data_IF_700177901368
#
_entry.id   IF_700177901368
#
_cell.length_a   1.000
_cell.length_b   1.000
_cell.length_c   1.000
_cell.angle_alpha   90.00
_cell.angle_beta   90.00
_cell.angle_gamma   90.00
#
_symmetry.space_group_name_H-M   'P 1'
#
loop_
_entity.id
_entity.type
_entity.pdbx_description
1 polymer ?
#
# COMPACT_ATOMS: atom_id res chain seq x y z
N UNK A 1 -20.27 -28.16 2.81
CA UNK A 1 -19.21 -28.16 3.92
C UNK A 1 -18.04 -27.58 2.99
N UNK A 2 -18.38 -25.67 3.10
CA UNK A 2 -17.54 -25.39 1.96
C UNK A 2 -16.15 -24.68 2.73
N UNK A 3 -14.73 -25.17 1.85
CA UNK A 3 -13.92 -24.82 2.66
C UNK A 3 -13.04 -23.36 2.64
N UNK A 4 -12.14 -23.49 4.11
CA UNK A 4 -12.39 -22.16 4.70
C UNK A 4 -10.95 -21.10 4.06
N UNK A 5 -10.61 -21.36 2.87
CA UNK A 5 -9.27 -20.82 2.44
C UNK A 5 -9.82 -19.23 1.29
N UNK A 6 -11.16 -18.58 1.43
CA UNK A 6 -11.92 -18.00 1.01
C UNK A 6 -11.24 -16.26 1.59
N UNK A 7 -10.79 -16.40 2.15
CA UNK A 7 -10.79 -14.56 3.14
C UNK A 7 -9.73 -13.66 2.60
N UNK A 8 -8.43 -13.97 1.89
CA UNK A 8 -7.38 -13.37 2.17
C UNK A 8 -7.23 -11.79 1.85
N UNK A 9 -7.78 -12.02 0.54
CA UNK A 9 -7.39 -10.66 -0.10
C UNK A 9 -8.46 -9.34 -0.18
N UNK A 10 -9.56 -9.86 0.22
CA UNK A 10 -11.01 -9.01 0.38
C UNK A 10 -11.12 -8.09 1.60
N UNK A 11 -10.50 -8.49 2.70
CA UNK A 11 -10.37 -8.08 3.78
C UNK A 11 -9.07 -7.00 4.20
N UNK A 12 -8.19 -6.96 3.64
CA UNK A 12 -7.59 -6.14 3.64
C UNK A 12 -7.87 -5.08 3.44
N UNK A 13 -8.88 -4.88 2.55
CA UNK A 13 -10.15 -3.30 1.84
C UNK A 13 -10.73 -3.05 3.42
N UNK A 14 -11.41 -4.61 4.04
CA UNK A 14 -12.35 -4.59 4.92
C UNK A 14 -11.82 -4.14 6.50
N UNK A 15 -10.60 -4.45 6.91
CA UNK A 15 -9.93 -4.64 8.20
C UNK A 15 -9.13 -3.17 8.67
N UNK A 16 -8.75 -2.36 7.23
CA UNK A 16 -8.43 -1.18 7.84
C UNK A 16 -9.39 -0.54 8.40
N UNK A 17 -10.55 -0.38 7.82
CA UNK A 17 -11.75 0.43 8.91
C UNK A 17 -11.89 0.24 10.15
N UNK A 18 -11.90 -1.33 10.65
CA UNK A 18 -12.49 -1.75 11.72
C UNK A 18 -11.71 -1.33 12.91
N UNK A 19 -10.38 -0.49 12.96
CA UNK A 19 -10.01 -0.59 14.25
C UNK A 19 -10.02 1.15 14.61
N UNK A 20 -10.98 1.93 13.48
CA UNK A 20 -11.04 3.54 13.78
C UNK A 20 -12.20 3.82 14.79
N UNK A 21 -12.63 2.75 15.47
CA UNK A 21 -13.67 2.55 16.40
C UNK A 21 -12.72 2.82 17.87
N UNK A 22 -11.72 2.06 17.60
CA UNK A 22 -10.86 1.43 19.23
C UNK A 22 -9.84 2.52 19.84
N UNK A 23 -9.70 2.88 18.93
CA UNK A 23 -8.42 4.22 19.23
C UNK A 23 -8.99 5.66 19.58
N UNK A 24 -10.37 5.83 19.19
CA UNK A 24 -10.95 7.04 19.98
C UNK A 24 -11.67 6.73 21.36
N UNK A 25 -11.54 5.39 22.06
CA UNK A 25 -12.17 4.93 23.19
C UNK A 25 -11.77 5.53 23.95
N UNK A 26 -10.92 6.30 24.30
CA UNK A 26 -9.51 6.41 25.82
C UNK A 26 -9.51 7.76 25.79
N UNK A 27 -10.26 8.71 25.60
CA UNK A 27 -10.14 10.31 26.04
C UNK A 27 -11.69 10.72 26.76
N UNK A 28 -11.98 10.26 27.56
CA UNK A 28 -13.50 11.11 27.85
C UNK A 28 -13.14 12.04 29.18
N UNK A 29 -13.83 13.39 28.35
CA UNK A 29 -14.48 14.34 29.22
C UNK A 29 -14.78 15.77 29.41
N UNK A 30 -15.80 15.78 28.44
CA UNK A 30 -16.36 17.35 28.25
C UNK A 30 -16.18 18.46 27.70
N UNK A 31 -16.72 18.99 26.62
CA UNK A 31 -18.20 19.58 26.63
C UNK A 31 -18.80 20.01 25.11
N UNK A 32 -19.80 20.49 25.08
CA UNK A 32 -20.75 20.26 24.00
C UNK A 32 -20.41 21.72 23.11
N UNK A 33 -20.29 21.63 21.42
CA UNK A 33 -20.60 22.93 20.85
C UNK A 33 -21.59 22.11 19.75
N UNK A 34 -22.63 22.71 19.66
CA UNK A 34 -23.75 22.21 18.57
C UNK A 34 -23.59 23.15 17.09
N UNK A 35 -23.74 21.99 16.45
CA UNK A 35 -24.79 22.42 15.17
C UNK A 35 -23.76 22.68 13.71
N UNK A 36 -23.79 22.03 13.09
CA UNK A 36 -24.10 21.75 11.79
C UNK A 36 -23.48 20.55 11.43
N UNK A 37 -24.37 19.51 10.99
CA UNK A 37 -24.19 18.51 10.06
C UNK A 37 -24.30 18.92 8.95
N UNK A 38 -22.82 18.67 7.87
CA UNK A 38 -23.06 18.83 6.74
C UNK A 38 -24.13 18.01 5.91
N UNK A 39 -24.61 18.29 5.14
CA UNK A 39 -26.54 17.66 4.66
C UNK A 39 -25.66 16.61 3.42
N UNK A 40 -26.31 15.47 3.56
CA UNK A 40 -26.08 14.20 3.01
C UNK A 40 -26.69 14.74 1.67
N UNK A 41 -25.15 15.24 0.58
CA UNK A 41 -26.07 15.38 -0.72
C UNK A 41 -25.88 13.92 -1.31
N UNK A 42 -27.24 14.35 -2.26
CA UNK A 42 -28.13 12.70 -2.46
C UNK A 42 -26.99 12.34 -3.10
N UNK A 43 -26.80 10.61 -3.11
CA UNK A 43 -25.64 9.87 -3.68
C UNK A 43 -26.83 9.23 -4.84
N UNK A 44 -26.61 9.76 -6.15
CA UNK A 44 -26.82 9.13 -7.22
C UNK A 44 -26.79 7.54 -7.05
N UNK A 45 -28.11 6.43 -7.42
CA UNK A 45 -28.73 5.22 -6.91
C UNK A 45 -27.43 4.67 -8.06
N UNK A 46 -26.93 3.56 -7.75
CA UNK A 46 -26.10 2.76 -9.09
C UNK A 46 -26.45 1.61 -9.50
N UNK A 47 -27.07 1.44 -10.42
CA UNK A 47 -28.09 0.60 -10.89
C UNK A 47 -27.13 -0.28 -12.18
N UNK A 48 -27.30 -1.82 -12.12
CA UNK A 48 -26.74 -2.84 -12.62
C UNK A 48 -25.48 -2.73 -13.95
N UNK A 49 -25.69 -2.17 -15.18
CA UNK A 49 -25.22 -1.69 -16.27
C UNK A 49 -24.09 -0.76 -15.46
N UNK A 50 -24.19 0.50 -15.14
CA UNK A 50 -23.35 1.13 -14.32
C UNK A 50 -22.34 0.47 -13.30
N UNK A 51 -22.95 -0.41 -12.56
CA UNK A 51 -21.80 -0.90 -11.93
C UNK A 51 -20.53 -1.68 -12.06
N UNK A 52 -21.32 -2.81 -13.65
CA UNK A 52 -19.96 -3.81 -14.30
C UNK A 52 -19.15 -2.62 -15.03
N UNK A 53 -19.98 -1.62 -15.66
CA UNK A 53 -18.88 -0.79 -16.39
C UNK A 53 -17.89 0.06 -15.70
N UNK A 54 -18.32 0.63 -14.52
CA UNK A 54 -17.21 1.09 -13.64
C UNK A 54 -15.84 -0.30 -12.72
N UNK A 55 -16.32 -1.37 -12.88
CA UNK A 55 -15.42 -2.11 -12.46
C UNK A 55 -14.55 -2.82 -13.70
N UNK A 56 -15.04 -2.64 -14.71
CA UNK A 56 -14.50 -3.14 -15.99
C UNK A 56 -13.38 -1.69 -16.24
N UNK A 57 -13.89 -0.75 -15.78
CA UNK A 57 -13.07 0.40 -16.04
C UNK A 57 -11.62 1.04 -15.46
N UNK A 58 -12.01 0.84 -13.99
CA UNK A 58 -10.91 0.21 -12.41
C UNK A 58 -10.17 -0.93 -13.26
N UNK A 59 -10.78 -2.01 -13.37
CA UNK A 59 -10.15 -3.25 -13.45
C UNK A 59 -9.10 -2.54 -15.13
N UNK A 60 -9.44 -2.07 -16.00
CA UNK A 60 -8.88 -1.53 -16.95
C UNK A 60 -7.40 -0.65 -16.90
N UNK A 61 -8.02 0.31 -15.80
CA UNK A 61 -6.90 1.40 -15.26
C UNK A 61 -5.54 0.34 -14.55
N UNK A 62 -5.96 -0.54 -13.89
CA UNK A 62 -5.32 -1.20 -12.61
C UNK A 62 -4.90 -2.20 -13.67
N UNK A 63 -4.88 -2.84 -14.87
CA UNK A 63 -4.44 -3.63 -15.79
C UNK A 63 -2.89 -2.75 -16.52
N UNK A 64 -3.44 -2.01 -17.07
CA UNK A 64 -2.49 -0.68 -17.82
C UNK A 64 -1.63 0.17 -16.32
N UNK A 65 -1.84 0.38 -15.48
CA UNK A 65 -0.82 0.74 -14.58
C UNK A 65 0.10 -0.29 -14.14
N UNK A 66 -0.51 -1.61 -13.79
CA UNK A 66 0.98 -2.45 -13.86
C UNK A 66 1.86 -2.69 -14.99
N UNK A 67 1.29 -3.09 -16.15
CA UNK A 67 1.90 -2.92 -17.23
C UNK A 67 3.02 -1.60 -17.87
N UNK A 68 2.83 -0.46 -17.01
CA UNK A 68 3.36 0.94 -17.42
C UNK A 68 4.59 0.95 -16.00
N UNK A 69 4.51 0.44 -14.63
CA UNK A 69 5.29 0.01 -13.80
C UNK A 69 6.22 -0.52 -13.98
N UNK A 70 5.86 -2.11 -14.53
CA UNK A 70 6.74 -2.97 -15.20
C UNK A 70 7.71 -2.55 -16.07
N UNK A 71 7.06 -1.67 -17.03
CA UNK A 71 7.85 -1.26 -18.24
C UNK A 71 9.21 -0.45 -17.76
N UNK A 72 8.29 0.69 -16.94
CA UNK A 72 9.67 1.62 -16.52
C UNK A 72 10.86 1.60 -15.32
N UNK A 73 10.26 0.58 -15.12
CA UNK A 73 11.15 -0.16 -14.17
C UNK A 73 12.16 -1.30 -14.73
N UNK A 74 12.05 -1.58 -15.56
CA UNK A 74 12.16 -3.48 -16.75
C UNK A 74 13.77 -2.34 -17.44
N UNK A 75 13.18 -0.45 -17.82
CA UNK A 75 14.05 0.41 -18.14
C UNK A 75 15.03 0.45 -17.52
N UNK A 76 15.07 1.28 -15.86
CA UNK A 76 15.84 1.32 -15.33
C UNK A 76 17.07 0.13 -14.50
N UNK A 77 16.41 -1.12 -14.88
CA UNK A 77 17.19 -2.40 -14.79
C UNK A 77 18.25 -2.26 -15.72
N UNK A 78 17.82 -2.52 -17.04
CA UNK A 78 18.84 -2.45 -18.38
C UNK A 78 19.31 -3.93 -18.77
N UNK A 79 18.29 -4.70 -18.01
CA UNK A 79 18.42 -6.75 -19.13
C UNK A 79 17.63 -6.99 -18.67
N UNK A 80 17.01 -7.18 -17.11
CA UNK A 80 16.61 -8.13 -16.64
C UNK A 80 14.80 -7.90 -16.82
N UNK A 81 13.69 -8.74 -17.06
CA UNK A 81 12.40 -8.41 -17.12
C UNK A 81 11.28 -9.22 -15.98
N UNK A 82 10.09 -8.62 -16.03
CA UNK A 82 9.47 -9.04 -15.08
C UNK A 82 8.85 -10.17 -15.52
N UNK A 83 9.05 -11.51 -14.65
CA UNK A 83 7.89 -13.06 -15.40
C UNK A 83 6.75 -12.74 -14.87
N UNK A 84 5.61 -13.08 -15.82
CA UNK A 84 4.19 -12.86 -15.23
C UNK A 84 3.88 -14.98 -15.07
N UNK A 85 3.26 -14.63 -13.95
CA UNK A 85 2.63 -15.84 -13.62
C UNK A 85 0.88 -15.33 -13.18
N UNK A 86 0.12 -15.65 -14.40
CA UNK A 86 -1.09 -15.83 -14.31
C UNK A 86 -1.54 -17.23 -13.97
N UNK A 87 -2.84 -16.62 -13.08
CA UNK A 87 -3.73 -17.74 -12.35
C UNK A 87 -5.12 -17.45 -11.86
N UNK A 88 -5.43 -18.29 -11.86
CA UNK A 88 -7.05 -18.57 -11.78
C UNK A 88 -7.67 -18.96 -10.12
N UNK A 89 -8.83 -17.81 -9.72
CA UNK A 89 -8.99 -18.93 -8.27
C UNK A 89 -10.07 -19.52 -8.18
N UNK A 90 -10.54 -20.72 -8.03
CA UNK A 90 -11.24 -21.90 -7.74
C UNK A 90 -13.20 -20.92 -7.60
N UNK A 91 -13.00 -20.16 -6.54
CA UNK A 91 -14.13 -19.47 -5.92
C UNK A 91 -14.16 -18.34 -7.00
N UNK A 92 -13.70 -18.14 -7.92
CA UNK A 92 -13.70 -17.14 -8.57
C UNK A 92 -12.76 -15.92 -9.06
N UNK A 93 -12.65 -15.44 -10.24
CA UNK A 93 -11.51 -14.28 -10.36
C UNK A 93 -10.35 -15.15 -10.69
N UNK A 94 -8.74 -14.44 -10.51
CA UNK A 94 -7.68 -14.62 -10.49
C UNK A 94 -7.26 -13.23 -10.58
N UNK A 95 -6.02 -13.21 -11.18
CA UNK A 95 -4.79 -12.65 -11.03
C UNK A 95 -3.43 -12.32 -12.06
N UNK A 96 -2.51 -11.55 -12.31
CA UNK A 96 -1.36 -11.55 -13.12
C UNK A 96 -0.27 -11.25 -12.10
N UNK A 97 0.32 -12.06 -11.32
CA UNK A 97 1.52 -11.67 -10.64
C UNK A 97 2.68 -11.34 -11.27
N UNK A 98 3.10 -10.57 -11.21
CA UNK A 98 4.64 -10.43 -12.14
C UNK A 98 5.99 -10.04 -11.22
N UNK A 99 6.69 -11.11 -11.04
CA UNK A 99 8.23 -10.91 -10.63
C UNK A 99 9.42 -10.74 -11.33
N UNK A 100 10.70 -9.82 -10.50
CA UNK A 100 11.74 -9.75 -11.16
C UNK A 100 12.92 -9.94 -10.14
N UNK A 101 13.65 -11.24 -10.32
CA UNK A 101 14.80 -10.49 -9.13
C UNK A 101 15.91 -10.87 -10.15
N UNK A 102 16.99 -10.67 -9.54
CA UNK A 102 18.51 -11.01 -9.72
C UNK A 102 18.64 -10.09 -10.90
N UNK A 103 18.05 -8.68 -10.85
CA UNK A 103 18.42 -7.91 -11.58
C UNK A 103 19.44 -6.70 -11.30
N UNK A 104 19.80 -5.78 -12.13
CA UNK A 104 21.32 -5.18 -11.91
C UNK A 104 20.92 -4.00 -11.13
N UNK A 105 19.51 -3.68 -11.20
CA UNK A 105 19.35 -2.72 -10.34
C UNK A 105 18.62 -2.88 -9.46
N UNK A 106 17.36 -4.11 -9.70
CA UNK A 106 16.61 -4.79 -8.92
C UNK A 106 16.61 -6.35 -8.51
N UNK A 107 17.21 -6.28 -7.60
CA UNK A 107 17.62 -7.45 -6.93
C UNK A 107 16.23 -8.42 -6.65
N UNK A 108 15.06 -7.62 -5.89
CA UNK A 108 13.71 -8.39 -6.38
C UNK A 108 12.52 -7.65 -6.13
N UNK A 109 11.78 -7.86 -6.60
CA UNK A 109 11.01 -6.62 -6.90
C UNK A 109 9.34 -7.86 -7.55
N UNK A 110 8.05 -7.39 -7.31
CA UNK A 110 7.12 -7.67 -7.52
C UNK A 110 5.90 -6.63 -8.17
N UNK A 111 5.45 -6.74 -8.72
CA UNK A 111 3.99 -5.69 -9.11
C UNK A 111 2.52 -6.87 -9.87
N UNK A 112 1.66 -6.93 -8.72
CA UNK A 112 0.89 -8.14 -8.42
C UNK A 112 -0.06 -7.33 -8.84
N UNK A 113 -1.31 -7.99 -9.99
CA UNK A 113 -2.67 -7.80 -10.06
C UNK A 113 -3.38 -8.55 -9.77
N UNK A 114 -4.75 -8.36 -8.78
CA UNK A 114 -5.68 -9.29 -8.59
C UNK A 114 -6.97 -8.90 -8.99
N UNK A 115 -7.74 -9.53 -9.17
CA UNK A 115 -9.45 -9.37 -9.68
C UNK A 115 -10.36 -10.63 -9.29
N UNK A 116 -10.36 -10.78 -7.82
CA UNK A 116 -11.00 -11.51 -6.68
C UNK A 116 -12.80 -11.23 -6.82
N UNK A 117 -13.42 -12.31 -6.60
CA UNK A 117 -14.64 -12.30 -6.66
C UNK A 117 -15.39 -13.67 -6.04
N UNK A 118 -16.60 -13.51 -5.58
CA UNK A 118 -17.50 -14.50 -4.72
C UNK A 118 -18.97 -14.01 -4.31
N UNK A 119 -19.78 -15.21 -3.64
CA UNK A 119 -21.11 -14.94 -3.34
C UNK A 119 -21.08 -14.01 -2.11
N UNK A 120 -20.09 -14.33 -1.25
CA UNK A 120 -20.25 -13.95 0.34
C UNK A 120 -19.24 -13.51 0.88
N UNK A 121 -18.97 -12.64 1.94
CA UNK A 121 -17.59 -12.45 2.42
C UNK A 121 -17.72 -13.32 3.58
N UNK A 122 -15.98 -13.71 4.24
CA UNK A 122 -15.91 -14.63 5.27
C UNK A 122 -16.54 -13.98 6.47
N UNK A 123 -17.24 -14.98 7.52
CA UNK A 123 -17.95 -14.68 8.53
C UNK A 123 -16.81 -13.53 9.51
N UNK A 124 -15.49 -13.76 9.21
CA UNK A 124 -14.86 -12.51 10.14
C UNK A 124 -14.38 -11.18 9.45
N UNK A 125 -15.08 -11.10 8.03
CA UNK A 125 -15.30 -9.97 7.36
C UNK A 125 -16.53 -9.19 7.63
N UNK A 126 -17.56 -9.84 7.76
CA UNK A 126 -19.14 -9.55 7.93
C UNK A 126 -19.06 -9.14 9.83
N UNK A 127 -18.62 -9.27 10.27
CA UNK A 127 -18.24 -9.25 12.01
C UNK A 127 -18.69 -8.03 12.09
N UNK A 128 -17.83 -6.80 11.68
CA UNK A 128 -17.52 -6.19 12.18
C UNK A 128 -18.16 -4.76 10.74
N UNK A 129 -18.72 -5.42 9.66
CA UNK A 129 -20.08 -4.81 8.90
C UNK A 129 -21.12 -5.40 8.38
N UNK A 130 -22.05 -5.24 9.14
CA UNK A 130 -22.78 -5.70 9.06
C UNK A 130 -23.73 -5.64 7.78
N UNK A 131 -23.81 -4.37 7.31
CA UNK A 131 -24.01 -3.89 5.79
C UNK A 131 -23.46 -5.20 4.58
N UNK A 132 -22.70 -5.75 5.25
CA UNK A 132 -21.31 -6.52 3.59
C UNK A 132 -21.99 -8.03 3.91
N UNK A 133 -23.05 -8.36 4.76
CA UNK A 133 -23.75 -9.80 5.08
C UNK A 133 -24.22 -10.12 4.29
N UNK A 134 -24.57 -11.18 3.87
CA UNK A 134 -24.77 -11.77 2.57
C UNK A 134 -24.74 -10.91 1.12
N UNK A 135 -23.99 -10.05 0.87
CA UNK A 135 -23.66 -9.34 -0.25
C UNK A 135 -22.47 -10.54 -1.01
N UNK A 136 -22.85 -10.68 -2.25
CA UNK A 136 -21.93 -10.64 -2.95
C UNK A 136 -20.31 -9.59 -3.64
N UNK A 137 -19.59 -10.32 -3.57
CA UNK A 137 -18.29 -9.04 -3.55
C UNK A 137 -17.64 -9.39 -4.42
N UNK A 138 -16.61 -8.30 -5.34
CA UNK A 138 -15.43 -8.13 -5.61
C UNK A 138 -14.62 -7.05 -5.24
N UNK A 139 -13.36 -7.57 -5.25
CA UNK A 139 -12.13 -7.20 -5.01
C UNK A 139 -10.78 -7.07 -6.21
N UNK A 140 -10.34 -5.70 -6.34
CA UNK A 140 -9.12 -5.71 -7.47
C UNK A 140 -8.29 -4.99 -7.28
N UNK A 141 -7.05 -5.05 -7.39
CA UNK A 141 -5.84 -3.86 -6.67
C UNK A 141 -4.90 -4.31 -7.87
N UNK A 142 -3.42 -3.41 -7.60
CA UNK A 142 -2.11 -3.48 -7.88
C UNK A 142 -1.56 -3.39 -6.47
N UNK A 143 -0.80 -4.24 -6.20
CA UNK A 143 0.11 -4.05 -4.90
C UNK A 143 1.55 -4.53 -5.44
N UNK A 144 2.61 -3.72 -4.85
CA UNK A 144 3.85 -4.02 -5.47
C UNK A 144 4.86 -3.44 -4.60
N UNK A 145 6.24 -4.37 -4.48
CA UNK A 145 7.15 -3.92 -3.47
C UNK A 145 8.65 -3.90 -4.15
N UNK A 146 9.38 -2.87 -4.17
CA UNK A 146 11.04 -3.55 -5.17
C UNK A 146 11.89 -3.36 -4.32
N UNK A 147 12.53 -4.00 -4.08
CA UNK A 147 13.94 -3.81 -3.37
C UNK A 147 15.24 -3.83 -4.00
N UNK A 148 15.75 -2.95 -4.14
CA UNK A 148 17.06 -2.74 -5.26
C UNK A 148 18.24 -3.13 -4.02
N UNK A 149 19.06 -3.90 -5.29
CA UNK A 149 20.33 -4.36 -4.90
C UNK A 149 21.10 -3.27 -3.98
N UNK A 150 21.07 -1.87 -4.86
CA UNK A 150 22.31 -0.80 -4.61
C UNK A 150 21.57 0.12 -2.86
N UNK A 151 22.21 -0.16 -1.60
CA UNK A 151 22.09 0.13 -0.55
C UNK A 151 21.11 1.79 -0.29
N UNK A 152 21.91 2.69 -1.64
CA UNK A 152 21.82 3.70 -1.81
C UNK A 152 20.57 4.22 -2.36
N UNK A 153 19.81 2.89 -3.28
CA UNK A 153 18.01 2.79 -3.36
C UNK A 153 17.53 2.40 -2.78
N UNK A 154 16.42 3.43 -2.16
CA UNK A 154 15.69 3.13 -1.08
C UNK A 154 14.50 1.92 -1.45
N UNK A 155 14.01 0.87 -0.73
CA UNK A 155 12.92 -0.12 -0.74
C UNK A 155 11.11 0.98 -1.07
N UNK A 156 10.87 0.48 -1.96
CA UNK A 156 9.86 1.23 -2.02
C UNK A 156 8.05 -0.04 -2.32
N UNK A 157 7.07 0.48 -1.98
CA UNK A 157 5.83 -0.45 -1.89
C UNK A 157 5.11 1.02 -2.52
N UNK A 158 3.70 0.34 -3.02
CA UNK A 158 2.79 0.82 -3.45
C UNK A 158 1.16 -0.46 -3.46
N UNK A 159 0.53 0.19 -2.88
CA UNK A 159 -0.85 -0.32 -3.32
C UNK A 159 -2.14 0.61 -4.05
N UNK A 160 -3.00 -0.29 -4.95
CA UNK A 160 -4.17 0.71 -5.49
C UNK A 160 -5.53 0.00 -5.47
N UNK A 161 -6.00 0.10 -4.74
CA UNK A 161 -7.91 -0.91 -4.91
C UNK A 161 -8.80 -0.80 -4.74
N UNK A 162 -9.66 -1.28 -5.22
CA UNK A 162 -11.10 -1.44 -4.95
C UNK A 162 -11.91 -2.54 -4.65
N UNK A 163 -12.51 -2.07 -3.82
CA UNK A 163 -13.63 -3.18 -3.25
C UNK A 163 -15.19 -2.73 -3.05
N UNK A 164 -15.76 -3.45 -3.59
CA UNK A 164 -17.59 -3.41 -4.13
C UNK A 164 -18.42 -4.67 -3.44
N UNK A 165 -19.49 -4.83 -2.90
CA UNK A 165 -20.52 -5.78 -2.41
C UNK A 165 -21.61 -4.98 -3.01
N UNK A 166 -22.84 -6.28 -3.71
CA UNK A 166 -23.63 -6.78 -3.82
C UNK A 166 -24.73 -7.27 -3.71
N UNK A 167 -25.61 -6.56 -3.53
CA UNK A 167 -27.51 -7.13 -3.41
C UNK A 167 -28.18 -7.43 -3.67
N UNK A 168 -29.22 -7.94 -4.53
CA UNK A 168 -30.06 -7.53 -5.07
C UNK A 168 -31.21 -6.73 -4.58
N UNK A 169 -31.51 -5.64 -4.89
CA UNK A 169 -32.71 -4.31 -4.37
C UNK A 169 -32.30 -3.63 -3.07
N UNK A 170 -30.98 -3.94 -2.99
CA UNK A 170 -29.51 -3.29 -1.95
C UNK A 170 -28.77 -1.87 -2.54
N UNK A 171 -28.39 -1.04 -2.50
CA UNK A 171 -27.70 -0.13 -3.09
C UNK A 171 -26.58 -0.76 -2.85
N UNK A 172 -25.46 -0.68 -3.26
CA UNK A 172 -23.87 -1.28 -3.17
C UNK A 172 -23.25 -0.68 -2.41
N UNK A 173 -22.44 -1.55 -1.52
CA UNK A 173 -21.27 -1.02 -0.78
C UNK A 173 -19.82 -0.77 -1.46
N UNK A 174 -19.24 0.20 -1.33
CA UNK A 174 -18.01 0.37 -1.89
C UNK A 174 -17.01 0.94 -1.51
N UNK A 175 -16.03 0.71 -1.88
CA UNK A 175 -14.64 1.54 -1.29
C UNK A 175 -13.50 1.61 -2.13
N UNK A 176 -12.61 2.90 -2.29
CA UNK A 176 -11.23 2.71 -2.58
C UNK A 176 -10.20 2.67 -1.21
N UNK A 177 -9.32 2.23 -1.13
CA UNK A 177 -7.54 2.32 -0.69
C UNK A 177 -6.54 2.26 -1.58
N UNK A 178 -5.23 2.50 -0.90
CA UNK A 178 -4.39 2.54 -1.44
C UNK A 178 -2.87 3.93 -0.65
N UNK A 179 -2.11 4.03 -1.57
CA UNK A 179 -0.96 4.51 -1.04
C UNK A 179 0.19 4.18 -1.90
N UNK A 180 1.03 4.92 -1.55
CA UNK A 180 2.70 4.67 -1.41
C UNK A 180 3.74 4.95 -0.43
N UNK A 181 4.55 4.35 -0.28
CA UNK A 181 5.64 4.38 1.30
C UNK A 181 7.39 3.97 0.44
N UNK A 182 7.85 5.09 0.97
CA UNK A 182 9.18 4.53 0.78
C UNK A 182 10.12 4.05 1.83
N UNK A 183 11.25 3.01 2.04
CA UNK A 183 12.14 2.80 3.45
C UNK A 183 13.41 2.88 2.49
N UNK A 184 14.10 3.49 2.78
CA UNK A 184 15.33 3.65 2.48
C UNK A 184 16.43 3.50 3.58
N UNK A 185 17.43 2.96 3.31
CA UNK A 185 18.66 2.52 3.94
C UNK A 185 19.45 3.40 4.28
N UNK A 186 20.15 4.57 3.37
CA UNK A 186 20.90 5.49 3.25
C UNK A 186 20.14 6.73 2.92
N UNK A 187 19.26 7.16 3.42
CA UNK A 187 18.45 8.47 2.93
C UNK A 187 18.99 9.89 2.44
N UNK A 188 18.16 10.22 1.85
CA UNK A 188 19.06 11.83 1.08
C UNK A 188 17.91 12.54 1.53
N UNK A 189 17.70 13.28 2.07
CA UNK A 189 16.73 14.80 2.11
C UNK A 189 16.12 15.25 1.14
N UNK A 190 16.91 15.22 -0.15
CA UNK A 190 16.28 15.68 -1.06
C UNK A 190 15.11 15.20 -1.71
N UNK A 191 15.74 13.10 -1.86
CA UNK A 191 14.72 12.46 -1.92
C UNK A 191 13.90 12.47 -1.43
N UNK A 192 13.67 12.60 0.15
CA UNK A 192 12.47 12.51 1.07
C UNK A 192 11.50 13.99 0.73
N UNK A 193 12.57 14.86 0.27
CA UNK A 193 11.05 15.65 -0.30
C UNK A 193 10.64 16.12 -1.75
N UNK A 194 11.53 15.33 -2.49
CA UNK A 194 10.69 14.93 -3.89
C UNK A 194 9.65 14.02 -3.50
N UNK A 195 9.84 12.77 -3.00
CA UNK A 195 8.83 12.04 -2.80
C UNK A 195 7.56 12.86 -2.45
N UNK A 196 7.81 13.42 -1.05
CA UNK A 196 6.39 14.14 -0.57
C UNK A 196 5.94 14.92 -1.09
N UNK A 197 7.09 15.72 -1.96
CA UNK A 197 6.37 16.89 -3.32
C UNK A 197 5.35 16.25 -3.96
N UNK A 198 5.57 15.12 -4.62
CA UNK A 198 5.10 14.69 -5.69
C UNK A 198 3.96 13.54 -5.05
N UNK A 199 3.82 13.50 -4.06
CA UNK A 199 2.83 13.17 -2.66
C UNK A 199 1.79 14.07 -2.53
N UNK A 200 2.30 15.38 -2.20
CA UNK A 200 1.60 16.61 -2.43
C UNK A 200 0.59 16.87 -3.40
N UNK A 201 1.47 16.98 -4.31
CA UNK A 201 1.04 17.69 -5.90
C UNK A 201 -0.23 16.66 -6.53
N UNK A 202 0.19 15.19 -6.61
CA UNK A 202 -1.32 14.10 -7.18
C UNK A 202 -2.68 14.22 -6.07
N UNK A 203 -2.53 14.76 -4.27
CA UNK A 203 -3.34 15.13 -3.43
C UNK A 203 -4.47 16.75 -4.21
N UNK A 204 -3.45 17.61 -4.15
CA UNK A 204 -3.94 18.78 -4.41
C UNK A 204 -5.60 19.30 -5.16
N UNK A 205 -5.47 18.35 -6.36
CA UNK A 205 -6.82 18.91 -7.08
C UNK A 205 -7.93 17.97 -6.00
N UNK A 206 -7.62 17.60 -5.07
CA UNK A 206 -8.87 16.60 -4.21
C UNK A 206 -9.21 17.81 -3.00
N UNK A 207 -8.55 18.18 -2.40
CA UNK A 207 -8.77 19.23 -1.31
C UNK A 207 -6.96 19.13 -0.46
N UNK A 208 -7.06 20.47 -0.12
CA UNK A 208 -5.63 20.75 0.81
C UNK A 208 -5.73 20.31 1.95
N UNK A 209 -6.51 19.77 2.31
CA UNK A 209 -6.52 18.32 3.79
C UNK A 209 -6.44 16.70 3.05
N UNK A 210 -6.06 16.59 1.80
CA UNK A 210 -6.01 15.38 1.66
C UNK A 210 -4.61 14.74 1.73
N UNK A 211 -3.74 15.63 1.35
CA UNK A 211 -2.07 15.24 1.44
C UNK A 211 -1.86 15.01 3.20
N UNK A 212 -1.72 16.08 4.04
CA UNK A 212 -1.58 16.42 5.59
C UNK A 212 -2.48 14.81 5.72
N UNK A 213 -3.82 14.47 5.82
CA UNK A 213 -4.93 13.43 6.53
C UNK A 213 -3.86 12.47 5.91
N UNK A 214 -3.46 11.74 4.82
CA UNK A 214 -2.79 10.82 4.39
C UNK A 214 -1.61 10.45 4.29
N UNK A 215 -0.99 11.48 4.63
CA UNK A 215 0.39 11.45 5.44
C UNK A 215 0.58 10.85 6.40
N UNK A 216 -0.04 11.64 7.41
CA UNK A 216 -0.01 11.40 8.90
C UNK A 216 -0.80 10.03 8.90
N UNK A 217 -1.61 9.54 8.11
CA UNK A 217 -1.84 8.00 8.44
C UNK A 217 -1.15 6.70 7.91
N UNK A 218 -0.11 7.27 6.83
CA UNK A 218 1.12 6.96 6.60
C UNK A 218 1.84 6.35 7.62
N UNK A 219 2.17 7.77 8.16
CA UNK A 219 2.99 7.66 9.55
C UNK A 219 2.52 6.26 10.49
N UNK A 220 1.42 6.41 10.52
CA UNK A 220 0.83 6.07 11.99
C UNK A 220 0.44 4.27 11.48
N UNK A 221 0.27 4.03 10.22
CA UNK A 221 -0.04 2.43 10.05
C UNK A 221 1.06 1.83 9.54
N UNK A 222 2.34 2.87 9.12
CA UNK A 222 3.91 1.96 8.94
C UNK A 222 4.85 2.34 9.97
N UNK A 223 4.23 1.65 11.39
CA UNK A 223 5.12 1.76 12.40
C UNK A 223 5.38 0.67 12.83
N UNK A 224 6.74 0.17 13.46
CA UNK A 224 6.59 -1.05 14.25
C UNK A 224 6.62 -0.48 15.85
N UNK A 225 5.40 -1.45 16.10
CA UNK A 225 5.65 -0.54 17.84
C UNK A 225 6.52 -1.41 18.79
N UNK A 226 7.20 -2.46 18.19
CA UNK A 226 8.00 -3.08 19.64
C UNK A 226 9.33 -2.67 19.13
N UNK A 227 9.49 -1.80 18.06
CA UNK A 227 10.75 -0.71 18.13
C UNK A 227 11.03 0.40 18.20
N UNK A 228 9.57 1.28 18.61
CA UNK A 228 8.85 2.43 18.28
C UNK A 228 9.81 3.37 17.33
N UNK A 229 9.41 2.18 15.78
CA UNK A 229 10.50 3.00 15.43
C UNK A 229 9.69 2.72 13.67
N UNK A 230 9.66 3.67 12.96
CA UNK A 230 8.94 4.01 11.66
C UNK A 230 9.20 3.19 10.32
N UNK A 231 8.78 2.39 9.69
CA UNK A 231 8.95 1.44 8.59
C UNK A 231 10.17 2.12 7.84
N UNK A 232 10.01 3.35 7.00
CA UNK A 232 10.29 4.27 6.03
C UNK A 232 10.11 5.79 6.53
N UNK A 233 10.31 6.56 5.27
CA UNK A 233 9.77 8.49 5.49
C UNK A 233 8.47 8.42 5.35
N UNK A 234 7.66 7.16 5.21
CA UNK A 234 6.20 7.53 4.81
C UNK A 234 6.22 7.72 3.25
N UNK A 235 4.76 8.71 3.15
CA UNK A 235 4.08 8.59 1.47
C UNK A 235 2.76 8.69 2.11
N UNK A 236 1.85 8.16 1.20
CA UNK A 236 0.32 8.50 1.31
C UNK A 236 -0.17 7.00 1.84
N UNK A 237 -0.86 6.85 2.80
CA UNK A 237 -2.06 5.76 3.23
C UNK A 237 -3.24 6.07 3.38
N UNK A 238 -4.47 5.25 2.24
CA UNK A 238 -5.83 5.83 2.51
C UNK A 238 -6.34 4.24 2.38
N UNK A 239 -7.63 4.46 3.13
CA UNK A 239 -8.17 2.98 2.75
C UNK A 239 -9.88 4.00 3.27
N UNK A 240 -10.76 3.03 3.29
CA UNK A 240 -12.19 3.05 2.70
C UNK A 240 -12.78 4.73 2.43
N UNK A 241 -12.05 4.72 1.14
CA UNK A 241 -12.47 6.13 0.20
C UNK A 241 -13.75 6.08 -0.28
N UNK A 242 -14.78 6.12 0.50
CA UNK A 242 -15.66 6.67 -0.29
C UNK A 242 -17.00 7.80 0.00
N UNK A 243 -16.16 8.80 0.29
CA UNK A 243 -16.76 10.01 0.96
C UNK A 243 -17.38 10.80 -0.67
N UNK A 244 -16.21 10.70 -1.51
CA UNK A 244 -16.71 11.82 -3.10
C UNK A 244 -17.75 10.49 -3.58
N UNK A 245 -18.27 11.33 -4.49
CA UNK A 245 -18.88 10.25 -5.44
C UNK A 245 -17.26 9.59 -6.40
N UNK A 246 -18.04 8.22 -6.87
CA UNK A 246 -17.07 7.23 -7.31
C UNK A 246 -15.83 7.78 -8.12
N UNK A 247 -16.69 8.97 -9.09
CA UNK A 247 -15.89 9.34 -10.48
C UNK A 247 -14.46 9.89 -9.35
N UNK A 248 -14.58 10.67 -8.78
CA UNK A 248 -13.86 11.53 -8.02
C UNK A 248 -12.92 10.68 -7.60
N UNK A 249 -13.37 9.96 -6.71
CA UNK A 249 -12.61 8.80 -6.04
C UNK A 249 -11.77 7.75 -7.13
N UNK A 250 -12.08 7.40 -7.76
CA UNK A 250 -11.53 7.15 -9.07
C UNK A 250 -10.37 7.57 -9.89
N UNK A 251 -10.37 8.81 -9.92
CA UNK A 251 -9.88 9.89 -10.13
C UNK A 251 -8.69 9.89 -8.93
N UNK A 252 -8.93 9.81 -8.09
CA UNK A 252 -8.05 10.12 -7.14
C UNK A 252 -7.29 8.50 -6.97
N UNK A 253 -7.74 7.27 -7.28
CA UNK A 253 -6.78 6.79 -7.32
C UNK A 253 -6.02 5.96 -8.08
N UNK A 254 -6.49 6.85 -9.13
CA UNK A 254 -5.71 7.15 -10.54
C UNK A 254 -4.67 7.88 -9.92
N UNK A 255 -4.84 9.20 -9.94
CA UNK A 255 -3.19 9.93 -9.53
C UNK A 255 -1.74 9.77 -8.58
N UNK A 256 -2.72 8.71 -7.65
CA UNK A 256 -1.93 7.84 -6.71
C UNK A 256 -0.98 7.18 -7.44
N UNK A 257 -1.88 5.99 -7.83
CA UNK A 257 -1.07 5.34 -8.97
C UNK A 257 0.02 5.72 -9.34
N UNK A 258 -0.49 6.39 -10.71
CA UNK A 258 0.39 7.19 -11.40
C UNK A 258 1.76 8.54 -10.53
N UNK A 259 1.37 8.66 -9.87
CA UNK A 259 2.41 9.31 -8.94
C UNK A 259 3.22 8.68 -8.50
N UNK A 260 3.20 6.80 -8.31
CA UNK A 260 4.60 6.06 -7.28
C UNK A 260 5.38 6.16 -8.44
N UNK A 261 5.32 5.86 -9.97
CA UNK A 261 6.55 6.09 -10.67
C UNK A 261 7.01 7.32 -11.07
N UNK A 262 6.09 8.16 -10.80
CA UNK A 262 6.75 9.71 -11.51
C UNK A 262 7.66 10.10 -9.69
N UNK A 263 7.42 9.39 -8.33
CA UNK A 263 8.13 10.19 -7.81
C UNK A 263 9.44 8.85 -7.23
N UNK A 264 9.27 7.42 -7.78
CA UNK A 264 10.08 6.57 -7.48
C UNK A 264 11.32 6.51 -8.40
N UNK A 265 11.10 6.62 -9.56
CA UNK A 265 12.07 6.69 -10.68
C UNK A 265 12.79 7.60 -10.67
N UNK A 266 12.69 9.17 -10.19
CA UNK A 266 14.04 9.89 -9.86
C UNK A 266 14.97 9.73 -9.30
N UNK A 267 14.59 9.03 -8.35
CA UNK A 267 15.41 8.74 -6.84
C UNK A 267 16.08 7.29 -7.22
N UNK A 268 15.61 5.94 -8.13
CA UNK A 268 16.37 5.13 -8.92
C UNK A 268 17.44 5.72 -10.00
N UNK A 269 17.03 6.60 -10.44
CA UNK A 269 18.27 7.10 -11.91
C UNK A 269 19.12 7.68 -10.58
N UNK A 270 19.18 8.36 -9.77
CA UNK A 270 20.52 9.32 -9.53
C UNK A 270 21.02 8.42 -8.30
N UNK A 271 20.62 7.00 -8.22
CA UNK A 271 21.14 6.59 -6.76
C UNK A 271 21.95 4.93 -6.95
N UNK A 272 21.32 4.63 -8.21
CA UNK A 272 21.30 3.37 -8.38
C UNK A 272 23.10 2.53 -8.94
N UNK A 273 23.85 3.82 -9.76
CA UNK A 273 25.07 4.15 -9.83
C UNK A 273 25.91 4.46 -8.80
N UNK A 274 25.24 4.51 -7.91
CA UNK A 274 26.81 5.11 -6.76
C UNK A 274 27.07 3.86 -5.99
N UNK A 275 28.71 3.91 -5.78
CA UNK A 275 29.13 2.67 -5.22
C UNK A 275 29.24 2.49 -3.85
N UNK A 276 29.05 1.62 -3.30
CA UNK A 276 28.75 1.05 -2.16
C UNK A 276 29.48 -0.13 -1.42
N UNK A 277 29.83 -0.14 -0.20
CA UNK A 277 30.89 -1.32 0.61
C UNK A 277 30.11 -1.91 0.81
N UNK A 278 30.43 -3.49 1.38
CA UNK A 278 30.05 -4.65 2.41
C UNK A 278 29.37 -3.83 3.45
N UNK A 279 30.24 -3.32 4.33
CA UNK A 279 29.28 -2.25 5.56
C UNK A 279 27.91 -2.11 5.03
N UNK A 280 27.78 -1.42 4.06
CA UNK A 280 26.71 -0.48 3.81
C UNK A 280 25.62 -1.94 3.08
N UNK A 281 25.94 -2.67 2.51
CA UNK A 281 25.16 -3.88 2.03
C UNK A 281 25.08 -4.78 3.38
N UNK A 282 25.91 -5.04 4.03
CA UNK A 282 24.95 -5.46 5.68
C UNK A 282 24.09 -5.03 6.37
N UNK A 283 24.40 -3.52 6.25
CA UNK A 283 23.52 -2.67 6.91
C UNK A 283 21.96 -2.75 6.12
N UNK A 284 22.13 -2.71 5.22
CA UNK A 284 20.65 -3.22 3.97
C UNK A 284 20.05 -4.21 4.38
N UNK A 285 20.89 -5.56 5.03
CA UNK A 285 20.56 -6.80 5.21
C UNK A 285 19.43 -6.43 6.80
N UNK A 286 20.41 -5.75 7.56
CA UNK A 286 19.61 -5.67 8.63
C UNK A 286 18.43 -5.08 9.07
N UNK A 287 18.53 -3.88 7.74
CA UNK A 287 16.98 -3.22 7.69
C UNK A 287 16.09 -3.61 6.83
N UNK A 288 16.30 -4.64 6.16
CA UNK A 288 15.42 -5.62 5.39
C UNK A 288 14.99 -6.76 6.15
N UNK A 289 15.63 -6.63 7.43
CA UNK A 289 14.71 -7.47 8.87
C UNK A 289 13.72 -6.73 9.38
N UNK A 290 13.76 -5.20 9.69
CA UNK A 290 12.78 -4.48 9.96
C UNK A 290 11.09 -4.74 9.20
N UNK A 291 11.76 -4.36 7.69
CA UNK A 291 10.74 -4.23 6.44
C UNK A 291 10.15 -6.02 7.02
N UNK A 292 10.48 -7.32 7.22
CA UNK A 292 10.14 -8.35 7.66
C UNK A 292 9.18 -8.46 8.53
N UNK A 293 9.73 -7.64 9.77
CA UNK A 293 9.49 -7.45 10.88
C UNK A 293 7.62 -7.01 10.77
N UNK A 294 8.05 -6.02 10.09
CA UNK A 294 6.64 -5.35 10.10
C UNK A 294 5.62 -6.02 9.00
N UNK A 295 6.01 -6.50 7.90
CA UNK A 295 5.39 -7.37 7.45
C UNK A 295 4.29 -8.94 7.80
N UNK A 296 5.17 -9.31 8.52
CA UNK A 296 5.26 -10.55 9.00
C UNK A 296 4.23 -10.35 10.53
N UNK A 297 4.72 -9.18 11.12
CA UNK A 297 3.75 -8.66 12.20
C UNK A 297 2.82 -7.45 12.61
N UNK A 298 2.85 -6.99 11.60
CA UNK A 298 2.04 -5.64 11.66
C UNK A 298 1.14 -5.75 10.30
N UNK A 299 1.54 -5.99 9.08
CA UNK A 299 0.92 -5.94 7.85
C UNK A 299 -0.26 -6.38 7.71
N UNK A 300 -1.35 -5.97 7.88
CA UNK A 300 -3.00 -6.56 7.63
C UNK A 300 -3.22 -7.56 6.93
N UNK A 301 -2.46 -6.75 5.59
CA UNK A 301 -3.32 -7.52 4.58
C UNK A 301 -2.01 -8.84 4.39
N UNK A 302 -0.79 -8.62 4.97
CA UNK A 302 -0.02 -9.97 5.16
C UNK A 302 -0.74 -11.21 5.72
N UNK A 303 -0.55 -11.29 6.94
CA UNK A 303 -1.12 -11.55 8.48
C UNK A 303 -2.56 -12.44 7.52
N UNK A 304 -3.58 -11.57 7.14
CA UNK A 304 -4.73 -12.02 7.18
C UNK A 304 -4.44 -13.23 5.88
N UNK A 305 -3.82 -11.95 5.01
CA UNK A 305 -3.65 -13.39 3.34
C UNK A 305 -3.46 -14.56 3.91
N UNK A 306 -2.29 -15.13 4.52
CA UNK A 306 -1.90 -16.14 4.73
C UNK A 306 -3.04 -17.03 5.65
N UNK A 307 -3.33 -16.02 6.81
CA UNK A 307 -4.37 -16.60 7.49
C UNK A 307 -5.63 -17.40 7.22
N UNK A 308 -6.03 -17.33 5.95
CA UNK A 308 -7.04 -17.35 4.84
C UNK A 308 -7.22 -18.09 3.74
N UNK A 309 -5.64 -18.43 3.46
CA UNK A 309 -5.26 -19.61 2.34
C UNK A 309 -5.34 -18.63 0.99
N UNK A 310 -5.00 -17.23 0.99
CA UNK A 310 -4.94 -16.74 -0.09
C UNK A 310 -3.53 -17.23 -0.74
N UNK A 311 -3.13 -16.85 -2.06
CA UNK A 311 -1.78 -17.34 -2.52
C UNK A 311 -0.52 -17.04 -2.06
N UNK A 312 0.04 -17.62 -1.48
CA UNK A 312 0.83 -17.59 -0.70
C UNK A 312 2.51 -16.83 -1.10
N UNK A 313 2.38 -17.70 -2.26
CA UNK A 313 3.59 -16.73 -3.34
C UNK A 313 3.77 -15.44 -3.71
N UNK A 314 2.38 -15.38 -3.57
CA UNK A 314 2.13 -13.40 -4.27
C UNK A 314 2.28 -12.83 -3.34
N UNK A 315 1.45 -13.32 -1.48
CA UNK A 315 1.87 -12.14 -0.60
C UNK A 315 3.35 -11.96 0.01
N UNK A 316 3.79 -13.18 -0.12
CA UNK A 316 5.45 -12.54 0.46
C UNK A 316 6.17 -13.04 -0.82
N UNK A 317 5.77 -12.06 -2.20
CA UNK A 317 6.70 -11.73 -2.85
C UNK A 317 7.17 -10.04 -2.18
N UNK A 318 6.18 -9.71 -1.40
CA UNK A 318 6.91 -8.50 -0.22
C UNK A 318 8.36 -8.51 0.28
N UNK A 319 8.37 -9.99 0.49
CA UNK A 319 9.61 -10.24 1.39
C UNK A 319 11.21 -9.89 1.02
N UNK A 320 12.08 -9.00 1.22
CA UNK A 320 13.22 -8.89 0.32
C UNK A 320 13.72 -10.41 0.19
N UNK A 321 14.96 -10.10 -0.78
CA UNK A 321 15.89 -11.68 -1.18
C UNK A 321 16.67 -12.08 0.30
N UNK A 322 17.05 -11.42 0.71
CA UNK A 322 18.46 -11.27 2.04
C UNK A 322 18.05 -10.48 2.83
N UNK A 323 18.05 -11.18 4.52
CA UNK A 323 17.97 -10.33 5.49
C UNK A 323 18.93 -11.18 6.52
N UNK A 324 19.31 -10.02 7.48
CA UNK A 324 20.58 -10.32 8.72
C UNK A 324 19.80 -9.91 9.60
N UNK A 325 20.07 -10.45 11.35
CA UNK A 325 19.34 -10.58 12.53
C UNK A 325 20.55 -10.54 13.23
N UNK A 326 21.03 -9.77 14.18
CA UNK A 326 21.65 -9.98 14.86
C UNK A 326 21.37 -9.45 16.71
N UNK A 327 21.89 -9.81 17.66
CA UNK A 327 21.50 -9.64 18.88
C UNK A 327 22.07 -8.53 19.63
N UNK A 328 20.76 -7.10 20.21
CA UNK A 328 21.42 -6.03 20.23
C UNK A 328 21.84 -5.48 19.20
N UNK A 329 21.97 -5.36 17.89
CA UNK A 329 22.53 -4.68 16.78
C UNK A 329 22.57 -2.91 17.25
N UNK A 330 23.11 -2.67 16.53
CA UNK A 330 22.95 -1.04 16.99
C UNK A 330 24.24 -0.14 15.71
N UNK A 331 23.91 0.75 15.10
CA UNK A 331 24.96 1.27 14.47
C UNK A 331 25.71 2.00 15.17
N UNK A 332 27.24 2.21 14.64
CA UNK A 332 27.48 3.10 15.15
C UNK A 332 27.59 4.70 15.40
N UNK A 333 27.97 5.18 16.77
CA UNK A 333 27.34 6.59 17.05
C UNK A 333 27.27 7.67 15.69
N UNK A 334 26.54 8.35 15.44
CA UNK A 334 27.54 9.44 14.68
C UNK A 334 28.06 8.85 13.47
N UNK A 335 27.40 7.86 12.79
CA UNK A 335 27.42 7.38 11.44
C UNK A 335 26.31 7.39 10.28
N UNK A 336 26.17 7.59 9.58
CA UNK A 336 25.02 7.38 8.66
C UNK A 336 23.93 6.34 8.71
N UNK A 337 24.34 5.24 9.08
CA UNK A 337 23.40 4.41 9.76
C UNK A 337 22.66 4.37 11.04
N UNK A 338 23.10 5.30 11.61
CA UNK A 338 22.55 5.81 13.18
C UNK A 338 21.92 6.85 12.52
N UNK A 339 22.11 7.87 11.56
CA UNK A 339 21.47 9.06 10.73
C UNK A 339 19.95 8.49 10.54
N UNK A 340 20.17 7.71 10.03
CA UNK A 340 18.61 6.98 9.69
C UNK A 340 17.76 7.06 10.62
N UNK A 341 18.18 6.03 11.29
CA UNK A 341 17.03 6.72 13.15
C UNK A 341 16.64 7.52 13.51
N UNK A 342 18.12 7.97 13.71
CA UNK A 342 17.87 9.58 14.79
C UNK A 342 17.07 10.45 14.17
N UNK A 343 17.37 10.46 12.48
CA UNK A 343 16.90 11.55 11.85
C UNK A 343 15.75 11.49 10.41
N UNK A 344 15.75 10.52 10.12
CA UNK A 344 15.23 10.17 9.13
C UNK A 344 13.90 9.55 9.18
N UNK A 345 14.14 8.69 10.24
CA UNK A 345 13.06 7.88 10.68
C UNK A 345 12.23 8.07 12.18
N UNK A 346 11.73 9.93 11.95
CA UNK A 346 11.24 10.04 13.05
C UNK A 346 10.11 10.99 12.20
N UNK A 347 9.13 11.40 12.99
CA UNK A 347 7.78 12.20 13.02
C UNK A 347 8.07 13.47 11.92
N UNK A 348 8.13 13.62 10.84
CA UNK A 348 8.88 14.86 10.39
C UNK A 348 7.87 15.64 9.21
N UNK A 349 7.72 17.12 9.12
CA UNK A 349 7.35 17.47 8.01
C UNK A 349 8.33 17.81 6.80
N UNK A 350 8.19 16.57 5.77
CA UNK A 350 9.86 17.14 4.92
C UNK A 350 8.91 18.16 3.43
N UNK A 351 8.28 18.94 3.63
CA UNK A 351 7.69 20.08 2.46
C UNK A 351 7.94 20.90 3.95
N UNK A 352 8.26 21.24 5.37
CA UNK A 352 8.09 22.71 6.06
C UNK A 352 9.16 22.98 5.15
N UNK A 353 9.70 24.35 4.93
CA UNK A 353 9.93 25.56 4.28
C UNK A 353 11.29 25.23 3.03
N UNK A 354 10.20 24.04 2.11
CA UNK A 354 10.66 23.76 1.16
C UNK A 354 10.11 24.03 -0.65
#
# INVERSE_FOLDING_TARGET
>A
MAPLWAKAFIQTALLIAVKRELAVGNAMLAAPLFGLRPKRRAAFPLQGDSVTDRIEAVKAYLLDLQDRICAALEAEDGGTRFVEDAWQRPAGGGGRTRVIADGAVIEKGGVNFSHVFGAGLPPSASAHRPELAGRGFQALGVSLVIHPHNPHVPTSHANVRFFIAEKEGEEPVWWFGGGFDLTPYYANEEDCVHWHRVARDACAPFGEDVYPRYKEWCDRYFHLKHRNEPRGIGGLFFDDLNQWDFDTSFAFLRAIGDAYIEAYLPIVRKRKAMPFSEKQREFQEFRRGRYVEFNLVYDRGTLFGLQSGGRTESILMSLPPQVRWGYDWKPEPGSEEARLTEYFLQDRDWLAGA
#
